data_IF_639758549597
#
_entry.id   IF_639758549597
#
_cell.length_a   1.000
_cell.length_b   1.000
_cell.length_c   1.000
_cell.angle_alpha   90.00
_cell.angle_beta   90.00
_cell.angle_gamma   90.00
#
_symmetry.space_group_name_H-M   'P 1'
#
loop_
_entity.id
_entity.type
_entity.pdbx_description
1 polymer ?
#
# COMPACT_ATOMS: atom_id res chain seq x y z
N UNK A 1 21.31 25.60 4.98
CA UNK A 1 20.91 24.50 4.49
C UNK A 1 22.76 23.50 4.52
N UNK A 2 22.18 22.67 5.64
CA UNK A 2 23.70 22.00 6.00
C UNK A 2 24.30 21.15 4.70
N UNK A 3 25.73 21.18 4.70
CA UNK A 3 26.60 20.63 3.99
C UNK A 3 25.51 18.62 3.18
N UNK A 4 25.38 17.79 4.30
CA UNK A 4 24.17 17.08 4.22
C UNK A 4 23.18 17.41 3.04
N UNK A 5 22.59 18.31 3.49
CA UNK A 5 21.06 18.85 2.38
C UNK A 5 21.55 19.15 1.35
N UNK A 6 22.81 19.62 0.81
CA UNK A 6 23.81 19.91 -0.04
C UNK A 6 23.37 18.83 -1.06
N UNK A 7 24.29 17.81 -0.22
CA UNK A 7 24.80 16.36 -1.35
C UNK A 7 23.54 15.49 -1.18
N UNK A 8 22.39 15.59 -0.71
CA UNK A 8 21.86 15.14 -1.17
C UNK A 8 20.60 15.79 -2.45
N UNK A 9 20.37 17.02 -2.33
CA UNK A 9 19.70 17.56 -3.36
C UNK A 9 20.78 17.30 -4.72
N UNK A 10 22.18 17.38 -4.71
CA UNK A 10 23.00 16.53 -5.81
C UNK A 10 22.82 15.60 -6.32
N UNK A 11 22.79 14.71 -5.49
CA UNK A 11 22.27 13.34 -5.53
C UNK A 11 21.06 12.90 -6.66
N UNK A 12 19.69 13.68 -5.41
CA UNK A 12 18.39 13.63 -6.79
C UNK A 12 19.03 14.47 -7.58
N UNK A 13 19.18 15.72 -7.93
CA UNK A 13 19.51 16.13 -9.34
C UNK A 13 20.33 14.94 -10.46
N UNK A 14 21.31 14.17 -9.94
CA UNK A 14 21.36 12.96 -10.53
C UNK A 14 20.69 11.81 -11.52
N UNK A 15 19.57 12.02 -10.45
CA UNK A 15 18.29 10.69 -10.45
C UNK A 15 18.98 9.71 -9.73
N UNK A 16 19.65 9.90 -8.39
CA UNK A 16 19.79 8.72 -7.89
C UNK A 16 18.27 8.22 -7.12
N UNK A 17 18.07 7.60 -6.85
CA UNK A 17 16.55 6.52 -5.94
C UNK A 17 17.07 6.61 -4.04
N UNK A 18 16.18 6.96 -3.49
CA UNK A 18 16.52 7.17 -1.79
C UNK A 18 16.96 5.59 -1.46
N UNK A 19 17.52 4.85 -2.12
CA UNK A 19 18.21 3.13 -1.80
C UNK A 19 19.70 3.80 -2.16
N UNK A 20 19.84 4.15 -3.46
CA UNK A 20 21.27 4.90 -3.76
C UNK A 20 21.77 5.75 -3.00
N UNK A 21 20.85 6.81 -2.21
CA UNK A 21 21.48 8.16 -1.62
C UNK A 21 21.69 7.78 -0.23
N UNK A 22 20.70 6.65 0.58
CA UNK A 22 21.49 6.46 1.75
C UNK A 22 22.11 5.28 1.72
N UNK A 23 22.35 4.46 1.05
CA UNK A 23 23.78 3.59 0.95
C UNK A 23 25.09 4.35 0.51
N UNK A 24 25.06 5.56 -0.54
CA UNK A 24 26.17 6.30 -0.63
C UNK A 24 26.52 7.72 0.63
N UNK A 25 25.48 7.88 1.18
CA UNK A 25 25.86 8.77 2.44
C UNK A 25 25.55 8.08 3.81
N UNK A 26 25.52 6.80 3.90
CA UNK A 26 25.69 5.92 4.65
C UNK A 26 24.56 6.82 5.75
N UNK A 27 23.18 6.63 5.74
CA UNK A 27 22.21 6.95 6.45
C UNK A 27 20.91 6.09 5.92
N UNK A 28 19.86 6.05 7.42
CA UNK A 28 18.50 5.11 7.20
C UNK A 28 17.84 6.07 5.77
N UNK A 29 16.73 5.25 5.86
CA UNK A 29 15.65 5.86 4.78
C UNK A 29 14.89 6.93 5.84
N UNK A 30 14.60 6.84 7.10
CA UNK A 30 14.10 7.51 7.90
C UNK A 30 14.97 8.63 8.28
N UNK A 31 16.55 9.12 7.82
CA UNK A 31 17.01 9.82 7.91
C UNK A 31 16.98 11.01 6.76
N UNK A 32 16.86 9.87 5.73
CA UNK A 32 16.63 10.72 4.48
C UNK A 32 15.17 11.52 4.58
N UNK A 33 14.17 10.60 4.68
CA UNK A 33 12.68 11.31 4.78
C UNK A 33 12.74 12.56 5.78
N UNK A 34 13.37 12.44 7.05
CA UNK A 34 13.68 13.69 7.99
C UNK A 34 14.02 14.93 7.24
N UNK A 35 15.37 14.60 6.62
CA UNK A 35 15.77 15.52 5.77
C UNK A 35 15.14 16.57 4.77
N UNK A 36 14.41 15.53 3.91
CA UNK A 36 13.61 15.65 2.86
C UNK A 36 11.95 16.53 3.61
N UNK A 37 11.81 16.57 4.83
CA UNK A 37 10.89 17.43 5.37
C UNK A 37 11.11 18.25 5.52
N UNK A 38 12.40 18.55 5.98
CA UNK A 38 13.04 19.65 6.50
C UNK A 38 13.37 20.57 5.40
N UNK A 39 13.89 20.05 4.45
CA UNK A 39 14.14 20.48 2.45
C UNK A 39 12.35 21.13 2.21
N UNK A 40 11.29 20.31 2.31
CA UNK A 40 10.09 21.16 2.04
C UNK A 40 9.80 22.30 2.97
N UNK A 41 9.86 22.34 4.48
CA UNK A 41 9.70 23.43 5.29
C UNK A 41 10.65 24.24 4.62
N UNK A 42 11.71 24.53 4.06
CA UNK A 42 12.47 25.50 3.47
C UNK A 42 12.10 26.09 1.61
N UNK A 43 11.21 25.45 1.81
CA UNK A 43 10.08 25.87 0.02
C UNK A 43 10.80 24.70 -1.37
N UNK A 44 11.49 23.55 -0.73
CA UNK A 44 12.16 22.55 -1.61
C UNK A 44 11.22 21.69 -1.30
N UNK A 45 9.92 21.54 -2.41
CA UNK A 45 9.28 19.82 -2.53
C UNK A 45 9.63 19.47 -3.37
N UNK A 46 9.31 17.80 -3.78
CA UNK A 46 9.70 16.98 -4.44
C UNK A 46 8.68 15.79 -4.33
N UNK A 47 8.55 15.74 -6.00
CA UNK A 47 6.97 14.44 -6.41
C UNK A 47 8.10 13.37 -6.16
N UNK A 48 7.24 12.51 -5.73
CA UNK A 48 7.69 10.87 -5.68
C UNK A 48 7.14 9.94 -6.88
N UNK A 49 7.98 9.17 -7.31
CA UNK A 49 8.01 8.30 -8.16
C UNK A 49 8.79 6.98 -7.73
N UNK A 50 8.14 5.77 -8.05
CA UNK A 50 8.56 4.72 -6.72
C UNK A 50 9.43 3.61 -7.89
N UNK A 51 9.70 2.76 -7.58
CA UNK A 51 10.66 1.72 -8.14
C UNK A 51 9.97 0.12 -7.48
N UNK A 52 10.33 -1.01 -8.53
CA UNK A 52 9.63 -1.98 -8.50
C UNK A 52 10.28 -2.76 -7.35
N UNK A 53 11.61 -2.08 -6.74
CA UNK A 53 12.32 -2.27 -5.48
C UNK A 53 12.63 -1.89 -4.58
N UNK A 54 11.71 -1.28 -4.26
CA UNK A 54 10.90 -0.19 -3.08
C UNK A 54 11.39 1.10 -3.56
N UNK A 55 12.80 1.35 -4.15
CA UNK A 55 12.89 2.79 -4.33
C UNK A 55 12.29 4.04 -4.36
N UNK A 56 12.26 4.76 -4.68
CA UNK A 56 11.88 6.40 -4.37
C UNK A 56 12.95 7.08 -4.97
N UNK A 57 12.37 7.45 -6.76
CA UNK A 57 12.91 8.51 -7.24
C UNK A 57 12.15 9.92 -6.74
N UNK A 58 13.11 11.23 -6.21
CA UNK A 58 12.39 12.21 -6.25
C UNK A 58 12.75 13.33 -7.42
N UNK A 59 11.42 14.39 -7.66
CA UNK A 59 12.07 15.06 -9.05
C UNK A 59 11.76 16.53 -8.21
N UNK A 60 12.46 17.61 -8.50
CA UNK A 60 11.83 19.36 -7.77
C UNK A 60 10.26 19.47 -8.55
N UNK A 61 9.40 19.65 -7.53
CA UNK A 61 8.19 19.84 -7.51
C UNK A 61 8.40 21.35 -8.23
N UNK A 62 8.11 21.78 -9.39
CA UNK A 62 7.80 23.20 -9.92
C UNK A 62 6.91 23.94 -9.93
N UNK A 63 5.55 23.31 -9.45
CA UNK A 63 4.21 23.67 -9.59
C UNK A 63 3.69 24.42 -8.18
N UNK A 64 4.10 25.74 -7.77
CA UNK A 64 4.20 26.40 -6.37
C UNK A 64 2.88 26.54 -5.88
N UNK A 65 1.95 26.12 -7.10
CA UNK A 65 0.24 26.23 -7.03
C UNK A 65 -0.36 24.87 -7.09
N UNK A 66 -0.87 24.39 -5.63
CA UNK A 66 -1.76 24.21 -5.46
C UNK A 66 -2.34 22.81 -6.36
N UNK A 67 -2.00 22.10 -6.94
CA UNK A 67 -2.32 20.80 -7.52
C UNK A 67 -2.79 19.70 -6.72
N UNK A 68 -3.80 19.03 -6.57
CA UNK A 68 -4.43 18.08 -5.87
C UNK A 68 -3.44 17.14 -5.91
N UNK A 69 -2.66 16.34 -4.23
CA UNK A 69 -2.29 15.50 -4.34
C UNK A 69 -3.14 14.62 -4.80
N UNK A 70 -2.29 14.02 -5.86
CA UNK A 70 -2.71 13.03 -6.92
C UNK A 70 -3.03 11.78 -6.44
N UNK A 71 -4.16 11.51 -6.42
CA UNK A 71 -4.64 10.22 -5.50
C UNK A 71 -4.35 8.84 -6.47
N UNK A 72 -3.01 8.76 -6.91
CA UNK A 72 -1.93 8.10 -7.80
C UNK A 72 -0.76 7.56 -7.37
N UNK A 73 -0.02 6.50 -7.38
CA UNK A 73 0.93 5.91 -7.38
C UNK A 73 1.38 5.63 -8.43
N UNK A 74 2.84 6.29 -8.84
CA UNK A 74 3.42 5.69 -10.09
C UNK A 74 4.30 4.82 -9.70
N UNK A 75 4.22 3.46 -10.53
CA UNK A 75 5.51 2.67 -10.74
C UNK A 75 5.58 2.57 -11.60
N UNK A 76 7.10 2.87 -11.21
CA UNK A 76 8.44 2.49 -12.40
C UNK A 76 8.75 0.84 -12.69
N UNK A 77 8.37 0.37 -13.89
CA UNK A 77 8.92 -0.47 -13.60
C UNK A 77 10.11 -0.91 -14.45
N UNK A 78 10.95 -0.06 -14.97
CA UNK A 78 12.17 0.00 -16.20
C UNK A 78 11.51 -1.21 -17.07
N UNK A 79 12.57 -2.08 -17.20
CA UNK A 79 12.48 -2.96 -18.27
C UNK A 79 11.85 -4.01 -17.87
N UNK A 80 10.94 -4.33 -16.66
CA UNK A 80 10.53 -5.55 -15.90
C UNK A 80 9.09 -5.27 -16.50
N UNK A 81 8.45 -6.58 -17.62
CA UNK A 81 7.12 -6.96 -18.03
C UNK A 81 6.17 -7.69 -17.10
N UNK A 82 6.87 -7.84 -15.70
CA UNK A 82 5.67 -8.33 -14.45
C UNK A 82 5.79 -7.10 -13.71
N UNK A 83 4.96 -7.40 -12.53
CA UNK A 83 4.88 -6.88 -11.47
C UNK A 83 4.41 -7.89 -10.13
N UNK A 84 5.36 -7.99 -9.24
CA UNK A 84 5.28 -9.03 -8.58
C UNK A 84 4.57 -8.21 -6.78
N UNK A 85 3.66 -8.73 -6.83
CA UNK A 85 3.22 -7.60 -4.94
C UNK A 85 2.37 -8.99 -4.17
N UNK A 86 2.54 -8.18 -2.90
CA UNK A 86 1.27 -9.11 -1.93
C UNK A 86 0.37 -8.00 -1.60
N UNK A 87 -0.60 -8.75 -1.85
CA UNK A 87 -1.89 -8.04 -1.47
C UNK A 87 -2.66 -8.18 -0.22
N UNK A 88 -1.89 -7.46 1.28
CA UNK A 88 -3.10 -7.39 2.33
C UNK A 88 -4.10 -6.23 2.46
N UNK A 89 -5.08 -6.42 3.45
CA UNK A 89 -5.93 -5.89 3.90
C UNK A 89 -6.37 -5.90 5.28
N UNK A 90 -7.21 -4.42 5.60
CA UNK A 90 -8.05 -5.27 6.66
C UNK A 90 -7.55 -5.63 8.42
N UNK A 91 -5.93 -4.91 8.13
CA UNK A 91 -5.36 -5.69 9.54
C UNK A 91 -5.85 -5.16 10.86
N UNK A 92 -6.42 -4.05 10.88
CA UNK A 92 -7.47 -3.71 11.59
C UNK A 92 -6.43 -3.89 13.37
N UNK A 93 -4.89 -3.14 13.12
CA UNK A 93 -4.04 -3.11 14.27
C UNK A 93 -4.47 -2.14 15.35
N UNK A 94 -4.43 -2.81 16.23
CA UNK A 94 -4.49 -1.88 17.83
C UNK A 94 -5.81 -2.56 18.06
N UNK A 95 -6.09 -3.81 17.78
CA UNK A 95 -7.11 -4.68 18.31
C UNK A 95 -6.90 -5.95 19.03
N UNK A 96 -7.85 -6.36 19.39
CA UNK A 96 -7.27 -8.10 20.28
C UNK A 96 -7.35 -9.63 19.11
N UNK A 97 -8.14 -8.92 17.92
CA UNK A 97 -8.40 -9.79 16.61
C UNK A 97 -7.12 -9.22 15.84
N UNK A 98 -6.43 -8.46 15.54
CA UNK A 98 -4.93 -8.52 15.18
C UNK A 98 -3.99 -9.59 15.03
N UNK A 99 -3.60 -9.29 14.03
CA UNK A 99 -2.59 -10.94 13.50
C UNK A 99 -1.36 -10.11 12.91
N UNK A 100 -0.55 -9.60 14.35
CA UNK A 100 1.33 -9.60 13.79
C UNK A 100 1.41 -10.57 13.90
N UNK A 101 1.61 -11.57 14.46
CA UNK A 101 2.02 -12.84 13.68
C UNK A 101 1.98 -13.46 12.58
N UNK A 102 0.77 -12.93 11.80
CA UNK A 102 0.66 -13.30 10.36
C UNK A 102 0.79 -12.10 9.73
N UNK A 103 0.94 -10.97 10.23
CA UNK A 103 1.72 -10.12 9.39
C UNK A 103 2.82 -9.84 9.20
N UNK A 104 3.62 -9.96 10.30
CA UNK A 104 5.54 -10.93 10.12
C UNK A 104 5.53 -11.63 9.09
N UNK A 105 5.04 -12.98 9.65
CA UNK A 105 5.20 -13.88 8.36
C UNK A 105 4.74 -13.35 6.89
N UNK A 106 3.68 -13.16 6.46
CA UNK A 106 3.75 -12.09 4.62
C UNK A 106 5.33 -11.62 4.92
N UNK A 107 5.53 -10.87 5.72
CA UNK A 107 7.01 -9.80 5.27
C UNK A 107 7.80 -10.65 5.72
N UNK A 108 7.80 -11.64 6.22
CA UNK A 108 9.19 -12.84 5.98
C UNK A 108 8.91 -13.76 4.85
N UNK A 109 7.89 -13.96 4.56
CA UNK A 109 7.61 -14.23 3.00
C UNK A 109 8.00 -13.59 2.19
N UNK A 110 7.53 -12.35 1.70
CA UNK A 110 7.66 -11.20 0.85
C UNK A 110 9.76 -11.35 0.91
N UNK A 111 10.56 -11.12 1.71
CA UNK A 111 11.75 -10.83 1.96
C UNK A 111 12.43 -12.18 0.79
N UNK A 112 11.95 -13.05 1.56
CA UNK A 112 12.51 -14.51 1.04
C UNK A 112 12.02 -14.95 -0.73
N UNK A 113 10.97 -14.42 -1.20
CA UNK A 113 10.80 -14.11 -2.10
C UNK A 113 11.07 -12.88 -3.50
N UNK A 114 12.28 -12.23 -2.84
CA UNK A 114 12.07 -11.13 -3.88
C UNK A 114 11.04 -10.10 -3.80
N UNK A 115 9.83 -10.22 -3.03
CA UNK A 115 8.94 -9.35 -3.29
C UNK A 115 9.29 -8.11 -3.02
N UNK A 116 9.19 -6.55 -3.14
CA UNK A 116 9.09 -5.76 -2.94
C UNK A 116 8.31 -4.61 -2.93
N UNK A 117 7.23 -4.90 -3.49
CA UNK A 117 6.21 -4.18 -3.42
C UNK A 117 5.00 -4.97 -2.18
N UNK A 118 4.10 -4.20 -1.67
CA UNK A 118 2.93 -4.70 -0.84
C UNK A 118 1.99 -3.77 -0.94
N UNK A 119 0.34 -4.44 -1.26
CA UNK A 119 -0.54 -3.55 -1.63
C UNK A 119 -1.54 -3.32 -0.37
N UNK A 120 -1.83 -2.94 -0.01
CA UNK A 120 -2.61 -2.83 1.33
C UNK A 120 -4.23 -2.14 1.16
N UNK A 121 -5.31 -3.09 1.09
CA UNK A 121 -6.68 -3.19 0.95
C UNK A 121 -6.99 -1.91 1.98
N UNK A 122 -6.59 -1.05 2.42
CA UNK A 122 -7.30 -0.52 3.51
C UNK A 122 -7.48 -0.84 5.24
N UNK A 123 -7.96 -0.48 5.80
CA UNK A 123 -8.73 -0.67 7.54
C UNK A 123 -7.04 -1.13 7.88
N UNK A 124 -6.32 -0.37 7.89
CA UNK A 124 -5.15 -0.54 8.62
C UNK A 124 -4.87 -0.67 10.14
N UNK A 125 -5.57 0.62 10.62
CA UNK A 125 -6.34 0.85 11.95
C UNK A 125 -7.33 0.32 12.31
N UNK A 126 -7.87 0.01 13.78
CA UNK A 126 -9.28 -0.36 13.89
C UNK A 126 -10.43 1.31 13.73
N UNK A 127 -9.57 2.27 13.98
CA UNK A 127 -10.24 3.37 14.66
C UNK A 127 -11.37 3.59 15.44
N UNK A 128 -10.51 2.91 16.67
CA UNK A 128 -11.50 2.33 17.90
C UNK A 128 -12.81 2.37 17.69
N UNK A 129 -13.64 1.72 17.37
CA UNK A 129 -15.18 1.33 17.07
C UNK A 129 -15.55 0.55 17.77
N UNK A 130 -14.78 -0.43 19.04
CA UNK A 130 -15.59 -0.91 19.73
C UNK A 130 -14.47 -1.21 20.98
N UNK A 131 -14.71 -0.19 22.42
CA UNK A 131 -13.65 -0.25 23.42
C UNK A 131 -13.46 -1.78 23.82
N UNK A 132 -14.37 -2.89 23.48
CA UNK A 132 -13.97 -4.20 24.19
C UNK A 132 -13.05 -4.86 23.23
N UNK A 133 -12.73 -4.36 21.90
CA UNK A 133 -12.19 -4.85 21.07
C UNK A 133 -10.19 -4.51 20.97
N UNK A 134 -10.39 -3.15 21.32
CA UNK A 134 -9.35 -2.13 21.22
C UNK A 134 -8.22 -2.74 23.07
N UNK A 135 -6.84 -2.77 22.43
CA UNK A 135 -6.03 -2.60 23.24
C UNK A 135 -5.84 -1.29 23.45
N UNK A 136 -5.52 -0.11 21.99
CA UNK A 136 -5.80 1.00 22.62
C UNK A 136 -6.96 1.72 22.84
N UNK A 137 -6.16 2.96 23.34
CA UNK A 137 -7.05 3.75 24.43
C UNK A 137 -7.43 5.14 23.74
N UNK A 138 -6.80 5.49 22.74
CA UNK A 138 -6.89 6.81 22.03
C UNK A 138 -6.72 6.53 20.58
N UNK A 139 -7.17 7.54 19.61
CA UNK A 139 -7.01 7.58 18.34
C UNK A 139 -5.34 7.30 17.98
N UNK A 140 -4.93 8.83 18.70
CA UNK A 140 -3.55 8.69 18.67
C UNK A 140 -2.53 7.85 19.12
N UNK A 141 -2.65 6.79 20.54
CA UNK A 141 -1.88 5.46 20.62
C UNK A 141 -2.48 4.85 19.81
N UNK A 142 -3.40 4.49 19.28
CA UNK A 142 -3.72 3.46 17.72
C UNK A 142 -2.55 3.80 16.99
N UNK A 143 -2.17 4.80 16.24
CA UNK A 143 -1.80 5.47 15.35
C UNK A 143 -0.06 5.61 15.67
N UNK A 144 -0.15 5.60 16.53
CA UNK A 144 1.57 5.41 17.86
C UNK A 144 1.88 3.86 17.83
N UNK A 145 0.76 2.96 17.48
CA UNK A 145 0.42 1.42 18.09
C UNK A 145 1.30 0.86 16.52
N UNK A 146 0.36 1.27 15.54
CA UNK A 146 0.43 1.10 13.85
C UNK A 146 1.99 1.48 13.49
N UNK A 147 2.72 2.84 14.15
CA UNK A 147 4.08 2.79 13.51
C UNK A 147 5.10 1.87 14.29
N UNK A 148 4.74 1.57 15.57
CA UNK A 148 6.33 1.08 16.08
C UNK A 148 5.64 -0.60 15.91
N UNK A 149 4.44 -1.27 15.06
CA UNK A 149 4.19 -2.62 15.50
C UNK A 149 4.41 -3.10 13.36
N UNK A 150 4.09 -2.43 13.26
CA UNK A 150 3.56 -2.70 11.92
C UNK A 150 4.80 -2.67 11.09
N UNK A 151 5.36 -3.69 10.36
CA UNK A 151 6.94 -4.17 10.14
C UNK A 151 7.33 -3.24 9.02
N UNK A 152 8.94 -2.76 9.52
CA UNK A 152 9.27 -1.92 8.76
C UNK A 152 10.91 -2.87 8.18
N UNK A 153 10.62 -2.74 6.71
CA UNK A 153 12.20 -3.63 6.07
C UNK A 153 12.70 -2.65 4.50
N UNK A 154 13.51 -2.04 4.87
CA UNK A 154 14.29 -1.40 4.01
C UNK A 154 14.10 -1.91 2.52
N UNK A 155 14.02 -1.60 1.40
CA UNK A 155 13.51 -2.28 0.06
C UNK A 155 11.95 -2.65 0.21
N UNK A 156 11.03 -2.41 1.09
CA UNK A 156 9.97 -2.87 0.78
C UNK A 156 9.01 -1.75 0.49
N UNK A 157 8.00 -1.28 -0.26
CA UNK A 157 7.01 0.11 -0.34
C UNK A 157 5.79 -1.13 -0.19
N UNK A 158 5.25 -0.18 0.72
CA UNK A 158 3.86 -0.14 0.94
C UNK A 158 2.66 0.72 -0.06
N UNK A 159 2.54 0.27 -0.57
CA UNK A 159 1.33 0.95 -1.47
C UNK A 159 -0.19 0.90 -0.80
N UNK A 160 -0.80 1.77 -0.12
CA UNK A 160 -2.36 2.06 0.50
C UNK A 160 -3.54 2.67 0.02
N UNK A 161 -4.29 2.46 0.30
CA UNK A 161 -5.82 3.23 0.24
C UNK A 161 -6.44 3.04 1.61
N UNK A 162 -6.65 4.56 2.29
CA UNK A 162 -7.18 4.44 3.66
C UNK A 162 -8.53 4.16 3.39
N UNK A 163 -8.99 2.92 4.36
CA UNK A 163 -10.97 2.51 4.44
C UNK A 163 -11.05 3.17 5.18
N UNK A 164 -12.68 3.16 5.77
CA UNK A 164 -13.63 3.76 6.78
C UNK A 164 -12.55 3.84 8.22
N UNK A 165 -11.82 2.69 8.29
CA UNK A 165 -11.29 2.95 10.21
C UNK A 165 -10.92 3.64 9.82
N UNK A 166 -9.86 4.04 8.88
CA UNK A 166 -8.67 4.45 9.01
C UNK A 166 -8.81 6.12 9.47
N UNK A 167 -9.87 6.41 8.64
CA UNK A 167 -10.61 7.72 8.58
C UNK A 167 -11.56 8.82 10.16
N UNK A 168 -11.39 7.40 10.79
CA UNK A 168 -12.44 7.62 12.07
C UNK A 168 -11.66 8.92 13.32
N UNK A 169 -10.23 8.30 13.01
CA UNK A 169 -9.37 9.40 13.82
C UNK A 169 -9.41 10.87 13.46
N UNK A 170 -9.61 11.13 12.31
CA UNK A 170 -9.56 12.27 11.72
C UNK A 170 -11.01 12.87 11.95
N UNK A 171 -12.26 12.46 11.99
CA UNK A 171 -13.64 12.38 11.94
C UNK A 171 -13.87 12.81 12.90
N UNK A 172 -13.57 11.97 14.12
CA UNK A 172 -13.84 12.39 15.44
C UNK A 172 -12.94 12.85 16.03
N UNK A 173 -11.33 13.07 16.29
CA UNK A 173 -10.55 13.86 17.14
C UNK A 173 -10.00 14.48 16.39
N UNK A 174 -9.57 14.95 14.98
CA UNK A 174 -8.75 15.85 14.38
C UNK A 174 -7.79 14.50 13.99
N UNK A 175 -7.38 14.00 14.38
CA UNK A 175 -5.95 13.25 13.68
C UNK A 175 -6.02 12.65 12.38
N UNK A 176 -4.98 13.22 11.63
CA UNK A 176 -4.73 12.71 10.23
C UNK A 176 -3.74 12.01 10.30
N UNK A 177 -4.63 9.91 10.20
CA UNK A 177 -3.28 9.18 10.16
C UNK A 177 -2.47 8.92 8.82
N UNK A 178 -3.06 9.87 7.25
CA UNK A 178 -2.43 9.65 6.11
C UNK A 178 -1.41 10.47 6.67
N UNK A 179 -1.42 11.83 7.40
CA UNK A 179 -0.18 12.81 8.02
C UNK A 179 0.81 12.09 8.65
N UNK A 180 0.33 11.45 9.94
CA UNK A 180 1.47 10.69 10.50
C UNK A 180 2.43 9.52 9.63
N UNK A 181 1.76 8.97 9.00
CA UNK A 181 2.02 7.85 8.35
C UNK A 181 3.35 8.63 7.16
N UNK A 182 2.76 9.84 6.23
CA UNK A 182 3.66 10.53 5.45
C UNK A 182 4.57 10.52 6.06
N UNK A 183 4.51 11.01 8.02
CA UNK A 183 5.97 11.68 8.87
C UNK A 183 6.61 10.99 9.05
N UNK A 184 6.47 9.63 9.27
CA UNK A 184 6.81 8.78 9.86
C UNK A 184 7.56 7.57 9.10
N UNK A 185 6.78 6.83 8.13
CA UNK A 185 6.58 5.63 7.80
C UNK A 185 7.39 6.22 6.05
N UNK A 186 8.46 6.32 5.79
CA UNK A 186 8.97 6.89 4.39
C UNK A 186 8.93 5.36 3.45
N UNK A 187 8.00 3.91 4.06
CA UNK A 187 8.05 2.77 3.34
C UNK A 187 6.43 2.59 2.72
N UNK A 188 5.56 3.69 3.22
CA UNK A 188 4.11 4.36 2.96
C UNK A 188 4.36 4.93 1.64
N UNK A 189 3.45 4.42 0.62
CA UNK A 189 2.43 5.53 -0.11
C UNK A 189 1.28 5.74 -0.34
N UNK A 190 0.60 6.67 -0.02
CA UNK A 190 -0.66 6.60 0.49
C UNK A 190 -1.37 6.80 -1.53
N UNK A 191 -1.95 6.26 -1.71
CA UNK A 191 -2.81 6.13 -3.00
C UNK A 191 -4.08 6.91 -2.96
N UNK A 192 -4.65 6.65 -1.99
CA UNK A 192 -6.20 7.75 -1.64
C UNK A 192 -6.55 7.47 -0.60
N UNK A 193 -7.59 7.98 -0.51
CA UNK A 193 -8.76 7.93 0.73
C UNK A 193 -9.85 6.78 -0.17
N UNK A 194 -10.03 6.12 0.46
CA UNK A 194 -11.53 4.98 0.11
C UNK A 194 -11.57 4.86 -1.49
N UNK A 195 -10.96 5.33 -2.24
CA UNK A 195 -10.10 5.42 -3.23
C UNK A 195 -9.10 5.38 -3.92
N UNK A 196 -8.30 4.91 -4.91
CA UNK A 196 -6.91 4.83 -5.01
C UNK A 196 -6.64 4.26 -6.21
N UNK A 197 -5.74 4.90 -6.88
CA UNK A 197 -5.11 4.74 -8.14
C UNK A 197 -3.16 4.28 -8.32
N UNK A 198 -3.30 2.85 -9.10
CA UNK A 198 -1.35 2.57 -9.43
C UNK A 198 -1.82 2.70 -10.85
N UNK A 199 -0.89 3.70 -11.09
CA UNK A 199 -0.17 3.50 -12.82
C UNK A 199 1.25 2.73 -12.51
N UNK A 200 0.98 1.68 -12.94
CA UNK A 200 1.90 0.43 -13.79
C UNK A 200 2.06 0.36 -15.26
N UNK A 201 3.41 0.56 -15.87
CA UNK A 201 3.04 1.16 -17.79
C UNK A 201 2.34 1.89 -18.08
N UNK A 202 1.47 1.68 -19.07
CA UNK A 202 0.26 2.34 -19.40
C UNK A 202 -1.06 2.25 -18.67
N UNK A 203 -1.12 0.94 -17.76
CA UNK A 203 -2.61 0.50 -17.12
C UNK A 203 -2.52 1.52 -15.74
N UNK A 204 -3.69 1.54 -15.29
CA UNK A 204 -4.35 2.08 -14.16
C UNK A 204 -4.75 0.49 -13.23
N UNK A 205 -4.36 0.35 -12.42
CA UNK A 205 -4.99 -0.43 -11.34
C UNK A 205 -5.71 0.69 -10.21
N UNK A 206 -7.13 -0.10 -10.21
CA UNK A 206 -7.97 1.10 -8.81
C UNK A 206 -7.86 0.29 -7.42
N UNK A 207 -7.40 0.76 -6.77
CA UNK A 207 -7.63 0.53 -5.17
C UNK A 207 -9.02 0.75 -4.36
N UNK A 208 -9.95 -0.02 -4.01
CA UNK A 208 -11.33 0.52 -3.47
C UNK A 208 -11.66 -0.09 -2.34
N UNK A 209 -11.53 1.10 -0.98
CA UNK A 209 -12.19 0.43 0.25
C UNK A 209 -13.14 1.06 0.50
N UNK A 210 -14.67 0.72 0.17
CA UNK A 210 -15.80 0.79 0.36
C UNK A 210 -16.14 1.54 1.81
N UNK A 211 -16.59 2.92 1.92
CA UNK A 211 -17.28 3.22 3.12
C UNK A 211 -18.15 3.42 3.90
N UNK A 212 -19.30 2.63 2.75
CA UNK A 212 -20.88 1.75 3.15
C UNK A 212 -20.99 0.84 1.90
N UNK A 213 -21.32 -0.59 2.45
CA UNK A 213 -21.78 -1.63 2.24
C UNK A 213 -22.10 -2.04 0.49
N UNK A 214 -22.50 -0.34 -0.08
CA UNK A 214 -23.00 -0.22 -1.29
C UNK A 214 -21.85 0.01 -2.66
N UNK A 215 -21.69 -1.32 -2.86
CA UNK A 215 -20.35 -1.31 -3.96
C UNK A 215 -20.69 -0.86 -5.17
N UNK A 216 -21.53 -0.05 -5.76
CA UNK A 216 -22.29 -0.28 -6.95
C UNK A 216 -22.43 0.91 -7.89
N UNK A 217 -21.53 1.93 -7.27
CA UNK A 217 -20.64 3.03 -8.15
C UNK A 217 -19.39 3.48 -8.11
N UNK A 218 -18.50 2.61 -8.82
CA UNK A 218 -17.04 2.96 -9.48
C UNK A 218 -17.38 2.82 -11.00
N UNK A 219 -16.80 4.01 -11.44
CA UNK A 219 -16.54 4.29 -13.00
C UNK A 219 -15.05 2.94 -13.09
N UNK A 220 -15.44 1.94 -13.25
CA UNK A 220 -14.75 0.83 -12.72
C UNK A 220 -13.17 0.80 -14.17
N UNK A 221 -12.21 0.79 -14.13
CA UNK A 221 -11.36 0.38 -14.94
C UNK A 221 -10.92 -1.21 -14.73
N UNK A 222 -10.26 -1.63 -15.74
CA UNK A 222 -9.78 -2.65 -16.29
C UNK A 222 -9.81 -3.68 -14.10
N UNK A 223 -8.58 -3.29 -13.68
CA UNK A 223 -8.28 -4.19 -12.88
C UNK A 223 -8.84 -3.29 -11.21
N UNK A 224 -9.39 -3.67 -10.16
CA UNK A 224 -9.60 -3.00 -9.47
C UNK A 224 -9.81 -4.36 -7.95
N UNK A 225 -8.56 -3.66 -6.94
CA UNK A 225 -8.23 -4.38 -5.56
C UNK A 225 -9.39 -3.65 -4.62
N UNK A 226 -10.00 -4.80 -4.03
CA UNK A 226 -11.69 -4.44 -3.07
C UNK A 226 -10.44 -4.66 -1.45
N UNK A 227 -10.42 -4.27 -0.78
CA UNK A 227 -10.78 -4.22 0.74
C UNK A 227 -12.22 -4.51 1.25
N UNK A 228 -12.00 -4.41 2.29
CA UNK A 228 -13.56 -4.05 3.31
C UNK A 228 -14.25 -5.43 3.27
N UNK A 229 -14.18 -6.10 2.52
CA UNK A 229 -15.13 -7.61 2.38
C UNK A 229 -14.23 -8.45 3.39
N UNK A 230 -13.12 -8.61 3.71
CA UNK A 230 -12.66 -9.94 4.76
C UNK A 230 -12.27 -10.87 4.05
N UNK A 231 -12.98 -10.98 2.67
CA UNK A 231 -13.08 -12.81 2.09
C UNK A 231 -12.11 -12.64 0.42
N UNK A 232 -11.14 -13.77 0.46
CA UNK A 232 -10.91 -13.62 -1.17
C UNK A 232 -11.93 -14.28 -2.04
N UNK A 233 -12.07 -13.13 -2.95
CA UNK A 233 -12.90 -13.41 -4.18
C UNK A 233 -12.68 -12.70 -5.19
N UNK A 234 -12.71 -13.42 -6.54
CA UNK A 234 -12.72 -12.84 -7.85
C UNK A 234 -13.72 -12.32 -8.30
N UNK A 235 -14.35 -11.37 -8.85
CA UNK A 235 -15.43 -11.18 -10.10
C UNK A 235 -15.13 -10.66 -11.08
N UNK A 236 -15.57 -11.17 -12.38
CA UNK A 236 -15.35 -10.25 -13.57
C UNK A 236 -16.55 -9.44 -13.77
N UNK A 237 -17.13 -7.92 -14.14
CA UNK A 237 -18.34 -7.56 -14.96
C UNK A 237 -17.87 -6.98 -15.64
N UNK A 238 -18.63 -6.77 -16.21
CA UNK A 238 -18.20 -5.96 -17.66
C UNK A 238 -16.98 -5.70 -17.93
N UNK A 239 -16.24 -6.89 -18.68
CA UNK A 239 -14.85 -6.69 -18.58
C UNK A 239 -13.93 -6.76 -17.51
N UNK A 240 -14.69 -5.66 -16.61
CA UNK A 240 -13.64 -5.30 -15.00
C UNK A 240 -13.65 -6.48 -14.48
N UNK A 241 -12.12 -6.59 -13.58
CA UNK A 241 -11.93 -7.86 -12.86
C UNK A 241 -12.01 -7.13 -11.38
N UNK A 242 -12.67 -7.67 -10.12
CA UNK A 242 -12.38 -6.91 -8.93
C UNK A 242 -11.99 -8.20 -8.45
N UNK A 243 -11.51 -8.26 -7.62
CA UNK A 243 -10.23 -8.48 -6.81
C UNK A 243 -10.16 -8.24 -5.32
N UNK A 244 -10.96 -8.98 -5.06
CA UNK A 244 -11.41 -8.68 -3.57
C UNK A 244 -10.21 -9.70 -2.22
N UNK A 245 -9.52 -8.21 -1.55
CA UNK A 245 -8.54 -8.66 -1.15
C UNK A 245 -8.67 -9.36 0.47
N UNK A 246 -8.21 -10.38 1.24
CA UNK A 246 -8.82 -11.12 2.22
C UNK A 246 -8.27 -10.43 3.55
N UNK A 247 -8.89 -10.24 4.61
CA UNK A 247 -8.88 -9.62 5.46
C UNK A 247 -7.22 -10.23 6.21
N UNK A 248 -6.25 -9.91 6.64
CA UNK A 248 -5.23 -10.02 7.78
C UNK A 248 -5.22 -10.05 8.53
N UNK A 249 -6.43 -10.40 9.79
CA UNK A 249 -6.89 -10.22 11.11
C UNK A 249 -8.34 -11.12 11.45
N UNK A 250 -8.32 -11.58 12.76
CA UNK A 250 -9.39 -12.09 13.19
C UNK A 250 -10.42 -11.54 12.91
N UNK A 251 -10.66 -9.95 12.84
CA UNK A 251 -11.75 -9.10 12.76
C UNK A 251 -12.75 -8.97 12.11
N UNK A 252 -13.75 -10.10 12.26
CA UNK A 252 -15.21 -10.45 11.75
C UNK A 252 -15.95 -9.62 12.54
N UNK A 253 -16.98 -8.78 11.65
CA UNK A 253 -17.88 -8.06 11.72
C UNK A 253 -19.24 -9.06 11.84
N UNK A 254 -19.19 -9.71 11.08
CA UNK A 254 -20.42 -10.50 10.31
C UNK A 254 -20.45 -12.42 9.99
N UNK A 255 -18.91 -12.88 9.44
CA UNK A 255 -18.56 -13.65 8.81
C UNK A 255 -18.00 -14.67 9.57
N UNK A 256 -18.47 -15.94 9.93
CA UNK A 256 -18.33 -17.11 10.89
C UNK A 256 -17.29 -17.51 9.75
N UNK A 257 -15.82 -18.00 10.01
CA UNK A 257 -15.02 -18.73 8.83
C UNK A 257 -14.13 -18.25 8.29
N UNK A 258 -14.29 -16.90 7.98
CA UNK A 258 -12.85 -16.86 7.25
C UNK A 258 -11.43 -16.77 7.95
N UNK A 259 -11.14 -17.34 7.27
CA UNK A 259 -9.32 -17.36 7.22
C UNK A 259 -8.61 -16.64 6.93
N UNK A 260 -7.97 -15.51 7.91
CA UNK A 260 -7.32 -14.33 8.00
C UNK A 260 -6.01 -14.68 6.67
N UNK A 261 -5.94 -14.46 5.66
CA UNK A 261 -4.78 -14.68 4.55
C UNK A 261 -4.34 -13.24 3.83
N UNK A 262 -3.02 -13.53 2.70
CA UNK A 262 -2.87 -12.95 2.31
C UNK A 262 -2.52 -13.50 0.92
N UNK A 263 -2.91 -12.17 -0.37
CA UNK A 263 -2.83 -13.03 -1.84
C UNK A 263 -1.01 -12.52 -2.31
N UNK A 264 -0.07 -13.66 -2.79
CA UNK A 264 0.71 -13.11 -3.73
C UNK A 264 0.21 -12.93 -4.85
N UNK A 265 0.29 -11.73 -5.19
CA UNK A 265 -0.41 -11.74 -6.53
C UNK A 265 1.00 -11.18 -7.70
N UNK A 266 1.23 -11.98 -9.09
CA UNK A 266 1.90 -11.82 -10.29
C UNK A 266 0.93 -11.26 -11.14
N UNK A 267 1.15 -10.31 -12.03
CA UNK A 267 0.59 -9.72 -12.68
C UNK A 267 1.50 -9.51 -14.42
N UNK A 268 1.17 -9.62 -15.35
CA UNK A 268 2.25 -9.45 -16.52
C UNK A 268 1.93 -8.61 -17.19
N UNK A 269 2.54 -8.41 -18.12
CA UNK A 269 1.93 -6.70 -19.05
C UNK A 269 2.43 -7.70 -20.21
N UNK A 270 1.96 -6.81 -21.22
CA UNK A 270 2.46 -6.98 -23.27
C UNK A 270 2.25 -5.91 -23.61
N UNK A 271 2.73 -5.18 -24.22
CA UNK A 271 3.07 -3.87 -24.58
C UNK A 271 2.44 -2.54 -23.92
N UNK A 272 3.21 -2.53 -22.62
CA UNK A 272 2.72 -1.82 -21.71
C UNK A 272 1.70 -2.01 -21.00
N UNK A 273 0.36 -3.08 -21.32
CA UNK A 273 -0.36 -3.00 -20.73
C UNK A 273 -0.85 -5.23 -19.75
N UNK A 274 -1.65 -4.85 -19.07
CA UNK A 274 -2.13 -5.87 -18.23
C UNK A 274 -2.03 -7.15 -19.60
N UNK A 275 -1.99 -8.32 -19.15
CA UNK A 275 -2.16 -9.74 -19.88
C UNK A 275 -2.44 -10.81 -19.12
N UNK A 276 -1.86 -10.77 -18.05
CA UNK A 276 -2.57 -11.72 -17.13
C UNK A 276 -2.45 -11.34 -15.43
N UNK A 277 -3.03 -12.03 -14.68
CA UNK A 277 -3.02 -12.29 -13.39
C UNK A 277 -2.89 -13.57 -12.60
N UNK A 278 -1.45 -13.42 -12.19
CA UNK A 278 -1.70 -15.12 -11.14
C UNK A 278 -2.14 -14.63 -9.57
N UNK A 279 -2.91 -15.39 -8.96
CA UNK A 279 -3.01 -15.07 -7.58
C UNK A 279 -2.99 -16.10 -6.84
N UNK A 280 -2.19 -16.06 -5.85
CA UNK A 280 -2.18 -17.40 -4.91
C UNK A 280 -2.62 -16.73 -3.54
N UNK A 281 -4.05 -17.52 -2.37
CA UNK A 281 -4.29 -16.86 -1.51
C UNK A 281 -3.29 -17.86 -0.70
N UNK A 282 -2.44 -17.22 0.62
CA UNK A 282 -1.93 -17.98 1.30
C UNK A 282 -2.24 -17.93 2.63
N UNK A 283 -2.02 -18.30 3.80
CA UNK A 283 -1.95 -17.97 4.85
C UNK A 283 -0.75 -18.81 5.58
N UNK A 284 -0.94 -19.03 6.86
CA UNK A 284 0.16 -19.83 8.18
C UNK A 284 -0.63 -20.72 8.67
N UNK A 285 -0.55 -21.79 8.80
CA UNK A 285 -1.14 -22.79 9.91
C UNK A 285 0.09 -23.25 10.72
N UNK A 286 0.09 -23.76 11.80
CA UNK A 286 1.03 -24.07 12.70
C UNK A 286 2.88 -23.63 11.83
N UNK A 287 2.69 -22.24 11.63
CA UNK A 287 3.95 -21.63 11.09
C UNK A 287 4.08 -22.51 9.95
N UNK A 288 3.44 -23.25 9.14
CA UNK A 288 3.61 -23.81 7.83
C UNK A 288 2.72 -23.22 7.00
N UNK A 289 3.67 -22.26 5.56
CA UNK A 289 3.14 -21.66 4.37
C UNK A 289 1.79 -23.07 4.15
N UNK A 290 0.40 -22.37 3.77
CA UNK A 290 -0.49 -23.30 3.53
C UNK A 290 -1.19 -22.38 2.47
N UNK A 291 -1.14 -23.04 1.36
CA UNK A 291 -2.08 -22.55 0.11
C UNK A 291 -3.48 -22.88 0.12
N UNK A 292 -4.39 -21.59 0.23
CA UNK A 292 -5.86 -22.04 0.59
C UNK A 292 -6.76 -22.10 -0.82
N UNK A 293 -5.85 -21.40 -1.90
CA UNK A 293 -6.68 -21.25 -3.45
C UNK A 293 -5.48 -20.50 -3.77
N UNK A 294 -5.41 -20.92 -5.46
CA UNK A 294 -5.16 -20.16 -6.67
C UNK A 294 -5.90 -20.13 -7.91
N UNK A 295 -5.95 -18.85 -8.52
CA UNK A 295 -6.33 -18.31 -9.82
C UNK A 295 -5.48 -17.72 -10.61
N UNK A 296 -5.65 -18.20 -11.84
CA UNK A 296 -4.96 -17.66 -13.16
C UNK A 296 -5.92 -17.05 -14.23
N UNK A 297 -5.90 -16.11 -14.10
CA UNK A 297 -6.78 -14.88 -15.20
C UNK A 297 -6.17 -14.38 -16.18
N UNK A 298 -6.35 -14.60 -17.60
CA UNK A 298 -6.18 -14.28 -18.85
C UNK A 298 -6.76 -12.87 -18.92
N UNK A 299 -5.96 -11.54 -18.95
CA UNK A 299 -6.86 -9.94 -19.61
C UNK A 299 -7.10 -9.92 -21.10
N UNK A 300 -7.96 -10.08 -21.51
CA UNK A 300 -8.44 -9.99 -22.96
C UNK A 300 -8.67 -8.19 -23.18
N UNK A 301 -8.26 -7.71 -23.92
CA UNK A 301 -8.38 -6.52 -24.66
C UNK A 301 -9.31 -6.68 -25.72
N UNK A 302 -10.64 -5.94 -25.51
CA UNK A 302 -11.48 -5.62 -26.58
C UNK A 302 -10.67 -3.96 -27.27
N UNK A 303 -10.02 -4.07 -28.33
CA UNK A 303 -9.48 -3.28 -29.23
C UNK A 303 -10.89 -2.81 -29.82
N UNK A 304 -10.79 -1.98 -29.27
CA UNK A 304 -11.80 -0.75 -29.75
C UNK A 304 -11.52 -0.21 -31.15
N UNK A 305 -12.11 -1.05 -32.07
CA UNK A 305 -11.68 -0.74 -33.29
C UNK A 305 -12.30 1.24 -33.75
#
# INVERSE_FOLDING_TARGET
MSNLEKRIIELIKQGKCSIEICQKLNISGLDLQNILLNLKNKGLEYNKRYLLNGGVLYTPNKDLYGKNISERVTLLTKNKDELNALLISDLHLGTKEERLDLLNLAYDYAIKNGIHIIINGGDLINGLTSERKNICKTHLSQCEYFIENHPFVEGILNICVLGNHDIKSLNKEGINFARILENYRPDFAIAGIENGHILVKNDLINMYHPLSCDCNNTSMKKVVLVGHSHQYKVKIVNDNILIYIPALSNYVPATKGVIPSFLNMKMGFNEGYISYIDLENLTFIDNKLSLLGKQEIEVKRTLKK
#
